data_IF_369931944812
#
_entry.id   IF_369931944812
#
_cell.length_a   1.000
_cell.length_b   1.000
_cell.length_c   1.000
_cell.angle_alpha   90.00
_cell.angle_beta   90.00
_cell.angle_gamma   90.00
#
_symmetry.space_group_name_H-M   'P 1'
#
loop_
_entity.id
_entity.type
_entity.pdbx_description
1 polymer ?
#
# COMPACT_ATOMS: atom_id res chain seq x y z
N UNK A 1 -9.56 14.87 0.19
CA UNK A 1 -8.82 13.99 -0.85
C UNK A 1 -8.26 12.97 0.29
N UNK A 2 -7.91 13.29 1.43
CA UNK A 2 -8.11 11.71 2.93
C UNK A 2 -8.87 11.32 3.16
N UNK A 3 -10.35 11.92 3.20
CA UNK A 3 -11.55 11.51 3.77
C UNK A 3 -12.13 10.60 2.39
N UNK A 4 -11.99 10.79 1.34
CA UNK A 4 -12.51 10.05 -0.02
C UNK A 4 -11.57 8.63 0.32
N UNK A 5 -10.24 8.96 0.54
CA UNK A 5 -9.25 7.71 0.36
C UNK A 5 -9.61 6.32 1.50
N UNK A 6 -10.30 7.38 2.44
CA UNK A 6 -10.52 6.05 3.74
C UNK A 6 -11.58 5.38 3.09
N UNK A 7 -12.94 6.67 2.93
CA UNK A 7 -13.98 5.76 2.24
C UNK A 7 -13.88 4.53 0.94
N UNK A 8 -12.93 5.41 0.28
CA UNK A 8 -12.59 3.86 -0.95
C UNK A 8 -11.75 2.34 -0.12
N UNK A 9 -11.07 2.90 0.95
CA UNK A 9 -9.99 1.34 1.43
C UNK A 9 -11.36 0.56 2.11
N UNK A 10 -12.38 1.64 3.09
CA UNK A 10 -13.79 0.89 3.65
C UNK A 10 -14.17 0.04 2.66
N UNK A 11 -14.73 0.80 1.30
CA UNK A 11 -15.70 0.18 0.31
C UNK A 11 -15.06 -1.28 -0.35
N UNK A 12 -13.50 -0.72 -0.30
CA UNK A 12 -12.76 -2.68 -0.87
C UNK A 12 -12.40 -3.11 0.06
N UNK A 13 -12.46 -2.83 1.18
CA UNK A 13 -12.38 -4.18 1.87
C UNK A 13 -13.66 -4.63 2.48
N UNK A 14 -14.49 -3.93 2.55
CA UNK A 14 -16.43 -4.33 2.07
C UNK A 14 -16.11 -5.26 1.44
N UNK A 15 -16.10 -5.07 0.23
CA UNK A 15 -16.58 -5.36 -1.33
C UNK A 15 -16.00 -7.14 -0.64
N UNK A 16 -14.32 -6.97 -0.88
CA UNK A 16 -13.85 -8.31 -0.48
C UNK A 16 -14.17 -9.21 0.26
N UNK A 17 -14.84 -8.89 1.56
CA UNK A 17 -15.22 -9.57 2.58
C UNK A 17 -16.46 -10.13 2.00
N UNK A 18 -17.60 -9.65 1.45
CA UNK A 18 -18.52 -10.07 1.12
C UNK A 18 -18.40 -10.71 -0.30
N UNK A 19 -17.58 -10.71 -0.94
CA UNK A 19 -17.20 -11.66 -1.98
C UNK A 19 -16.52 -12.56 -1.48
N UNK A 20 -15.81 -13.21 -0.08
CA UNK A 20 -15.01 -13.80 0.31
C UNK A 20 -15.92 -14.71 1.30
N UNK A 21 -17.37 -14.32 1.53
CA UNK A 21 -18.26 -15.31 1.96
C UNK A 21 -19.02 -15.60 1.29
N UNK A 22 -19.58 -14.87 0.26
CA UNK A 22 -20.66 -15.55 -0.89
C UNK A 22 -19.66 -16.29 -2.29
N UNK A 23 -18.79 -16.59 -2.39
CA UNK A 23 -17.89 -16.89 -3.60
C UNK A 23 -16.49 -16.71 -3.41
N UNK A 24 -16.14 -17.41 -2.40
CA UNK A 24 -14.63 -17.44 -2.41
C UNK A 24 -14.00 -18.45 -2.95
N UNK A 25 -14.20 -19.64 -3.99
CA UNK A 25 -14.27 -19.79 -5.19
C UNK A 25 -13.32 -18.72 -6.01
N UNK A 26 -13.91 -17.96 -6.58
CA UNK A 26 -13.59 -16.91 -7.43
C UNK A 26 -11.80 -16.23 -7.33
N UNK A 27 -11.60 -16.61 -6.02
CA UNK A 27 -10.54 -15.88 -5.40
C UNK A 27 -9.36 -17.69 -6.31
N UNK A 28 -9.61 -18.35 -6.60
CA UNK A 28 -8.84 -19.35 -7.10
C UNK A 28 -8.36 -19.27 -8.36
N UNK A 29 -9.16 -18.24 -8.89
CA UNK A 29 -9.00 -18.18 -10.41
C UNK A 29 -7.71 -17.59 -10.83
N UNK A 30 -6.88 -17.00 -10.22
CA UNK A 30 -5.36 -16.32 -10.46
C UNK A 30 -4.65 -16.44 -8.98
N UNK A 31 -2.71 -16.18 -9.39
CA UNK A 31 -2.48 -16.10 -8.45
C UNK A 31 -2.38 -14.67 -7.57
N UNK A 32 -3.35 -14.00 -8.62
CA UNK A 32 -3.52 -12.48 -7.45
C UNK A 32 -4.73 -12.64 -6.67
N UNK A 33 -5.30 -13.09 -7.05
CA UNK A 33 -6.83 -13.21 -6.25
C UNK A 33 -6.53 -14.18 -4.70
N UNK A 34 -5.42 -15.35 -5.47
CA UNK A 34 -5.04 -16.50 -4.39
C UNK A 34 -4.17 -15.89 -3.13
N UNK A 35 -3.63 -14.43 -3.56
CA UNK A 35 -2.46 -14.02 -2.62
C UNK A 35 -3.03 -13.10 -1.58
N UNK A 36 -4.42 -12.72 -2.99
CA UNK A 36 -5.70 -11.63 -1.46
C UNK A 36 -6.25 -12.76 -0.82
N UNK A 37 -6.65 -13.71 -1.18
CA UNK A 37 -7.29 -14.34 -0.46
C UNK A 37 -6.69 -14.91 1.05
N UNK A 38 -5.45 -15.13 0.95
CA UNK A 38 -4.75 -15.48 1.75
C UNK A 38 -4.26 -14.45 2.38
N UNK A 39 -4.12 -13.21 2.32
CA UNK A 39 -4.25 -12.05 3.10
C UNK A 39 -5.62 -12.05 3.76
N UNK A 40 -6.77 -11.78 3.01
CA UNK A 40 -7.94 -11.70 3.70
C UNK A 40 -7.55 -12.79 4.94
N UNK A 41 -7.87 -14.25 4.67
CA UNK A 41 -8.13 -14.97 5.62
C UNK A 41 -7.14 -15.63 6.99
N UNK A 42 -5.42 -15.08 6.62
CA UNK A 42 -3.97 -15.20 7.53
C UNK A 42 -4.26 -13.87 8.11
N UNK A 43 -4.11 -13.40 8.76
CA UNK A 43 -3.41 -11.48 9.69
C UNK A 43 -2.44 -11.87 9.68
N UNK A 44 -2.05 -12.82 10.50
CA UNK A 44 -0.10 -12.61 10.56
C UNK A 44 0.44 -13.51 10.05
N UNK A 45 1.42 -13.20 9.05
CA UNK A 45 2.10 -11.84 8.92
C UNK A 45 1.28 -11.03 7.65
N UNK A 46 0.25 -11.13 7.49
CA UNK A 46 -0.03 -11.02 5.91
C UNK A 46 -0.28 -9.41 5.88
N UNK A 47 -1.35 -9.14 6.77
CA UNK A 47 -2.15 -7.72 6.89
C UNK A 47 -1.02 -6.67 7.21
N UNK A 48 0.26 -7.19 7.81
CA UNK A 48 1.41 -6.06 7.88
C UNK A 48 1.22 -5.45 6.15
N UNK A 49 0.96 -5.74 5.24
CA UNK A 49 0.97 -5.63 3.61
C UNK A 49 -0.26 -4.65 4.00
N UNK A 50 -1.12 -4.62 4.20
CA UNK A 50 -2.09 -3.73 3.94
C UNK A 50 -1.97 -2.83 4.87
N UNK A 51 -1.14 -2.45 5.92
CA UNK A 51 -0.89 -1.50 6.70
C UNK A 51 0.42 -0.65 5.85
N UNK A 52 1.62 -1.60 5.59
CA UNK A 52 2.21 -0.69 4.58
C UNK A 52 1.55 -0.02 3.36
N UNK A 53 0.81 -0.88 2.72
CA UNK A 53 0.00 -0.47 1.79
C UNK A 53 -0.59 1.03 2.08
N UNK A 54 -1.44 0.93 3.01
CA UNK A 54 -2.33 2.30 3.74
C UNK A 54 -1.01 3.48 4.09
N UNK A 55 -0.65 2.78 4.75
CA UNK A 55 1.21 4.02 5.65
C UNK A 55 1.56 5.22 3.82
N UNK A 56 1.75 4.21 3.09
CA UNK A 56 2.36 4.69 1.98
C UNK A 56 1.13 5.32 1.19
N UNK A 57 -0.32 5.31 1.38
CA UNK A 57 -1.68 5.89 0.69
C UNK A 57 -0.78 7.47 1.31
N UNK A 58 -1.21 6.73 2.71
CA UNK A 58 -1.39 8.47 3.16
C UNK A 58 -0.11 9.24 3.11
N UNK A 59 1.23 8.51 3.28
CA UNK A 59 2.01 9.40 2.74
C UNK A 59 2.12 10.02 1.31
N UNK A 60 1.84 9.14 0.66
CA UNK A 60 1.83 10.14 -0.71
C UNK A 60 1.08 10.88 -1.01
N UNK A 61 -0.21 11.15 -0.23
CA UNK A 61 -1.24 12.26 -0.52
C UNK A 61 -0.67 13.44 0.52
N UNK A 62 -0.19 13.34 1.59
CA UNK A 62 0.82 14.19 2.27
C UNK A 62 1.84 14.96 2.05
N UNK A 63 3.09 13.84 0.91
CA UNK A 63 3.78 14.42 0.20
C UNK A 63 3.43 15.39 -0.72
N UNK A 64 2.59 15.13 -1.82
CA UNK A 64 2.10 14.99 -2.97
C UNK A 64 1.34 16.73 -2.75
N UNK A 65 0.84 16.72 -1.94
CA UNK A 65 0.25 18.29 -1.14
C UNK A 65 1.03 19.08 -0.70
N UNK A 66 2.16 18.51 -0.13
CA UNK A 66 3.45 19.87 0.28
C UNK A 66 3.62 20.19 -0.76
N UNK A 67 4.81 18.80 -2.31
CA UNK A 67 5.27 19.62 -3.15
C UNK A 67 4.51 20.46 -3.73
N UNK A 68 2.73 20.22 -4.38
CA UNK A 68 2.14 21.29 -4.79
C UNK A 68 2.03 22.79 -4.14
N UNK A 69 2.28 22.33 -2.96
CA UNK A 69 2.42 23.63 -1.94
C UNK A 69 3.66 24.88 -2.11
N UNK A 70 4.83 23.60 -2.29
CA UNK A 70 6.34 24.54 -2.16
C UNK A 70 6.52 24.53 -3.44
N UNK A 71 5.68 24.06 -4.55
CA UNK A 71 6.49 24.29 -6.39
C UNK A 71 5.38 25.84 -6.67
N UNK A 72 4.31 25.87 -5.52
CA UNK A 72 3.87 27.07 -6.25
C UNK A 72 3.85 28.46 -5.48
N UNK A 73 4.70 28.06 -4.16
CA UNK A 73 5.32 29.33 -3.20
C UNK A 73 7.00 29.52 -3.15
N UNK A 74 7.36 29.82 -4.54
CA UNK A 74 9.12 29.82 -4.55
C UNK A 74 9.97 30.68 -3.54
N UNK A 75 9.03 31.66 -3.18
CA UNK A 75 9.30 32.75 -2.26
C UNK A 75 9.81 32.37 -0.75
N UNK A 76 9.72 31.55 0.08
CA UNK A 76 9.67 31.01 1.39
C UNK A 76 10.89 29.83 1.62
N UNK A 77 12.02 30.76 0.82
CA UNK A 77 13.62 30.02 0.80
C UNK A 77 14.18 29.84 2.15
N UNK A 78 14.07 28.79 2.82
CA UNK A 78 15.27 28.30 3.94
C UNK A 78 14.75 27.29 5.17
N UNK A 79 13.35 27.76 5.53
CA UNK A 79 12.99 26.92 6.34
C UNK A 79 12.54 25.26 6.46
N UNK A 80 12.22 24.97 5.39
CA UNK A 80 11.40 23.41 5.20
C UNK A 80 12.33 22.57 4.48
N UNK A 81 13.72 22.69 4.32
CA UNK A 81 14.80 21.75 3.25
C UNK A 81 14.96 20.63 3.97
N UNK A 82 14.69 20.31 5.28
CA UNK A 82 15.18 19.64 6.09
C UNK A 82 13.76 18.20 5.88
N UNK A 83 12.72 18.90 6.45
CA UNK A 83 11.41 18.23 6.23
C UNK A 83 11.90 17.31 4.99
N UNK A 84 11.61 17.84 4.20
CA UNK A 84 11.65 17.08 2.51
C UNK A 84 12.44 16.05 2.44
N UNK A 85 13.48 15.95 2.75
CA UNK A 85 14.18 14.83 2.85
C UNK A 85 14.42 13.85 3.85
N UNK A 86 13.69 14.26 4.84
CA UNK A 86 13.56 13.01 5.56
C UNK A 86 12.05 12.11 5.00
N UNK A 87 10.74 13.04 4.19
CA UNK A 87 10.14 12.48 4.25
C UNK A 87 10.19 11.64 2.30
N UNK A 88 11.29 12.05 1.80
CA UNK A 88 11.47 11.36 0.66
C UNK A 88 12.29 9.86 0.99
N UNK A 89 13.21 10.03 2.42
CA UNK A 89 13.51 8.91 2.97
C UNK A 89 12.47 8.22 3.20
N UNK A 90 11.40 8.51 3.87
CA UNK A 90 10.55 7.67 4.36
C UNK A 90 9.65 6.75 3.62
N UNK A 91 9.81 7.90 2.17
CA UNK A 91 8.47 7.14 1.25
C UNK A 91 9.42 5.85 0.38
N UNK A 92 10.93 6.25 0.46
CA UNK A 92 11.63 5.52 -0.16
C UNK A 92 11.55 3.92 0.57
N UNK A 93 11.81 3.96 2.11
CA UNK A 93 12.29 3.18 2.50
C UNK A 93 10.95 2.35 2.92
N UNK A 94 9.48 3.08 2.92
CA UNK A 94 8.56 2.69 2.90
C UNK A 94 8.45 1.45 1.74
N UNK A 95 8.71 1.98 0.20
CA UNK A 95 8.61 1.32 -0.85
C UNK A 95 9.30 -0.08 -0.84
N UNK A 96 11.16 0.51 -0.37
CA UNK A 96 11.73 -0.83 -0.12
C UNK A 96 10.98 -2.00 0.50
N UNK A 97 10.41 -1.34 2.10
CA UNK A 97 9.82 -1.93 2.46
C UNK A 97 8.48 -2.96 2.34
N UNK A 98 7.78 -2.53 1.23
CA UNK A 98 6.49 -2.70 0.58
C UNK A 98 7.04 -4.19 -0.01
N UNK A 99 8.25 -3.96 -0.79
CA UNK A 99 8.88 -4.83 -1.86
C UNK A 99 9.69 -5.41 -1.03
N UNK A 100 10.11 -5.76 -0.47
CA UNK A 100 10.54 -7.18 0.79
C UNK A 100 9.37 -7.78 1.41
N UNK A 101 8.24 -7.34 1.81
CA UNK A 101 7.22 -8.08 2.59
C UNK A 101 6.45 -8.83 1.21
N UNK A 102 6.53 -7.91 0.17
CA UNK A 102 5.73 -9.11 -0.89
C UNK A 102 6.98 -10.14 -1.72
N UNK A 103 7.89 -10.08 -1.66
CA UNK A 103 9.13 -10.89 -2.24
C UNK A 103 8.57 -12.09 -0.70
N UNK A 104 9.14 -11.89 0.44
CA UNK A 104 9.00 -12.67 1.60
C UNK A 104 7.59 -13.54 1.60
N UNK A 105 6.75 -12.82 1.19
CA UNK A 105 5.25 -13.76 1.21
C UNK A 105 4.92 -14.50 0.01
N UNK A 106 5.34 -14.21 -1.24
CA UNK A 106 4.97 -14.98 -2.41
C UNK A 106 6.09 -15.78 -2.39
N UNK A 107 7.68 -15.71 -1.23
CA UNK A 107 8.01 -16.68 -1.68
C UNK A 107 7.50 -18.26 -0.41
N UNK A 108 6.54 -17.23 0.47
CA UNK A 108 5.64 -18.37 1.22
C UNK A 108 4.46 -19.11 0.87
N UNK A 109 3.58 -18.47 -0.46
CA UNK A 109 2.82 -19.10 -0.88
C UNK A 109 3.05 -19.97 -2.12
N UNK A 110 4.20 -20.47 -2.32
CA UNK A 110 5.42 -21.00 -3.32
C UNK A 110 4.68 -20.60 -5.21
N UNK A 111 4.52 -19.58 -5.06
CA UNK A 111 4.13 -19.01 -6.38
C UNK A 111 5.75 -18.54 -7.08
N UNK A 112 6.11 -19.28 -7.73
CA UNK A 112 7.15 -18.97 -8.46
C UNK A 112 6.69 -18.00 -9.31
N UNK A 113 7.71 -16.79 -9.00
CA UNK A 113 7.27 -15.21 -10.59
C UNK A 113 8.07 -16.09 -11.69
N UNK A 114 6.62 -16.23 -12.77
CA UNK A 114 8.18 -16.47 -14.37
C UNK A 114 9.37 -15.91 -14.48
N UNK A 115 10.13 -16.96 -14.32
CA UNK A 115 11.74 -16.16 -14.37
C UNK A 115 11.40 -15.78 -16.50
N UNK A 116 11.38 -14.91 -16.94
CA UNK A 116 11.43 -14.75 -17.87
C UNK A 116 12.47 -14.97 -18.69
#
# INVERSE_FOLDING_TARGET
MFITQLIVWLLAVAINLVALGFAPDNYADTALTGLLYKILTTPWPYWSILIISAAGTALSIWFGDEMMDVTTHTQRIKHHQHGFKYRIVLTAGLGILAVLAYYHLLSDLGIALPAR
#
